data_IF_807866472088
#
_entry.id   IF_807866472088
#
_cell.length_a   1.000
_cell.length_b   1.000
_cell.length_c   1.000
_cell.angle_alpha   90.00
_cell.angle_beta   90.00
_cell.angle_gamma   90.00
#
_symmetry.space_group_name_H-M   'P 1'
#
loop_
_entity.id
_entity.type
_entity.pdbx_description
1 polymer ?
#
# COMPACT_ATOMS: atom_id res chain seq x y z
N UNK A 1 71.67 4.13 19.65
CA UNK A 1 70.41 3.31 19.67
C UNK A 1 69.24 4.19 19.08
N UNK A 2 68.35 3.71 17.71
CA UNK A 2 67.27 4.92 17.17
C UNK A 2 65.88 3.81 17.60
N UNK A 3 65.63 4.87 18.73
CA UNK A 3 63.96 4.46 18.99
C UNK A 3 63.02 4.18 18.39
N UNK A 4 62.90 3.25 18.31
CA UNK A 4 61.14 2.48 17.17
C UNK A 4 60.25 3.28 17.67
N UNK A 5 59.85 4.43 17.24
CA UNK A 5 58.77 5.46 17.52
C UNK A 5 57.46 4.72 16.53
N UNK A 6 56.68 4.13 16.88
CA UNK A 6 55.25 3.94 16.82
C UNK A 6 54.90 4.81 15.96
N UNK A 7 54.79 3.94 14.78
CA UNK A 7 54.03 5.07 13.47
C UNK A 7 52.19 5.35 13.67
N UNK A 8 51.49 6.02 13.01
CA UNK A 8 50.49 6.25 13.80
C UNK A 8 49.42 5.19 13.30
N UNK A 9 49.96 3.92 11.83
CA UNK A 9 49.40 3.13 11.63
C UNK A 9 49.77 2.34 12.36
N UNK A 10 50.95 1.92 13.34
CA UNK A 10 51.18 0.84 14.64
C UNK A 10 50.29 0.47 15.19
N UNK A 11 49.44 1.94 15.75
CA UNK A 11 48.65 2.24 16.89
C UNK A 11 46.77 2.18 16.61
N UNK A 12 47.17 2.42 15.63
CA UNK A 12 45.17 2.00 15.37
C UNK A 12 45.11 1.24 14.38
N UNK A 13 44.54 0.29 14.97
CA UNK A 13 43.52 -0.65 14.73
C UNK A 13 42.32 -1.04 13.96
N UNK A 14 42.64 -0.83 12.66
CA UNK A 14 40.77 -0.69 11.78
C UNK A 14 39.62 -1.56 12.80
N UNK A 15 38.75 -0.49 13.48
CA UNK A 15 37.39 -1.33 13.91
C UNK A 15 36.56 -0.66 12.95
N UNK A 16 35.81 -2.01 13.17
CA UNK A 16 34.27 -1.50 12.09
C UNK A 16 33.67 0.16 12.79
N UNK A 17 32.96 0.29 11.37
CA UNK A 17 32.46 1.95 11.91
C UNK A 17 31.05 1.64 12.53
N UNK A 18 31.18 1.66 13.54
CA UNK A 18 30.16 1.66 15.26
C UNK A 18 28.88 2.45 14.76
N UNK A 19 28.89 3.51 13.74
CA UNK A 19 27.72 4.48 13.67
C UNK A 19 27.04 3.91 12.60
N UNK A 20 27.40 3.17 11.96
CA UNK A 20 26.75 2.62 10.24
C UNK A 20 26.60 1.77 9.62
N UNK A 21 25.09 1.12 10.58
CA UNK A 21 25.23 -0.46 9.78
C UNK A 21 24.32 -0.09 8.74
N UNK A 22 24.77 -0.47 7.29
CA UNK A 22 23.66 -0.57 6.49
C UNK A 22 22.56 -1.64 6.08
N UNK A 23 21.17 -1.52 6.54
CA UNK A 23 20.23 -2.56 6.14
C UNK A 23 19.41 -2.03 4.88
N UNK A 24 19.19 -2.52 4.40
CA UNK A 24 18.43 -2.60 3.17
C UNK A 24 16.94 -3.18 4.11
N UNK A 25 16.30 -2.06 4.46
CA UNK A 25 14.68 -2.18 4.43
C UNK A 25 14.12 -1.14 3.69
N UNK A 26 13.03 -1.75 3.40
CA UNK A 26 12.02 -0.78 2.66
C UNK A 26 10.67 0.10 3.38
N UNK A 27 10.59 1.13 3.38
CA UNK A 27 10.11 1.82 4.65
C UNK A 27 8.68 2.11 3.74
N UNK A 28 8.74 1.73 2.30
CA UNK A 28 7.70 2.19 1.10
C UNK A 28 6.66 1.07 0.92
N UNK A 29 6.42 0.34 2.10
CA UNK A 29 5.08 -0.29 1.50
C UNK A 29 4.09 0.11 1.72
N UNK A 30 2.66 0.09 1.16
CA UNK A 30 1.45 0.29 0.62
C UNK A 30 0.32 -0.42 1.30
N UNK A 31 0.52 -1.84 1.86
CA UNK A 31 -0.91 -2.59 2.07
C UNK A 31 -1.37 -2.13 3.33
N UNK A 32 -0.81 -1.62 4.70
CA UNK A 32 -1.51 -0.88 5.56
C UNK A 32 -2.15 0.40 5.02
N UNK A 33 -2.08 1.06 4.18
CA UNK A 33 -2.59 2.47 3.60
C UNK A 33 -3.53 2.26 2.74
N UNK A 34 -3.65 1.01 2.55
CA UNK A 34 -4.88 1.05 1.21
C UNK A 34 -6.05 -0.04 2.00
N UNK A 35 -5.70 -1.10 2.75
CA UNK A 35 -6.21 -1.67 3.72
C UNK A 35 -5.83 -1.53 4.68
N UNK A 36 -6.99 -0.57 5.52
CA UNK A 36 -6.52 -0.92 6.96
C UNK A 36 -6.78 -1.77 7.85
N UNK A 37 -6.04 -1.95 8.75
CA UNK A 37 -5.90 -3.42 9.91
C UNK A 37 -7.07 -3.30 10.53
N UNK A 38 -7.94 -4.70 10.64
CA UNK A 38 -9.26 -4.33 11.12
C UNK A 38 -8.66 -6.02 12.18
N UNK A 39 -8.65 -5.80 13.83
CA UNK A 39 -8.10 -6.95 14.62
C UNK A 39 -9.62 -7.61 14.55
N UNK A 40 -9.20 -8.76 14.79
CA UNK A 40 -10.45 -10.24 14.40
C UNK A 40 -10.18 -10.84 15.74
N UNK A 41 -10.86 -10.97 16.50
CA UNK A 41 -10.70 -12.39 16.99
C UNK A 41 -10.41 -14.07 17.10
N UNK A 42 -11.48 -14.33 16.06
CA UNK A 42 -11.93 -15.87 15.46
C UNK A 42 -10.30 -15.42 14.18
N UNK A 43 -10.12 -17.13 14.18
CA UNK A 43 -9.13 -17.08 12.95
C UNK A 43 -9.92 -17.66 11.53
N UNK A 44 -11.65 -17.73 11.74
CA UNK A 44 -12.03 -17.21 10.68
C UNK A 44 -13.64 -17.36 10.83
N UNK A 45 -14.42 -16.21 10.21
CA UNK A 45 -15.35 -15.89 10.14
C UNK A 45 -16.61 -15.69 8.80
N UNK A 46 -17.36 -15.27 9.27
CA UNK A 46 -18.52 -14.85 8.16
C UNK A 46 -18.25 -12.99 8.37
N UNK A 47 -18.16 -12.41 7.01
CA UNK A 47 -18.41 -10.79 6.32
C UNK A 47 -19.83 -11.23 6.46
N UNK A 48 -20.38 -10.35 6.75
CA UNK A 48 -22.13 -9.32 6.97
C UNK A 48 -21.76 -8.92 6.19
N UNK A 49 -22.21 -8.92 5.13
CA UNK A 49 -22.33 -7.56 3.37
C UNK A 49 -23.68 -6.99 3.72
N UNK A 50 -24.03 -5.92 3.60
CA UNK A 50 -25.11 -5.16 3.09
C UNK A 50 -25.24 -5.18 1.67
N UNK A 51 -26.85 -5.08 1.08
CA UNK A 51 -26.39 -4.79 0.00
C UNK A 51 -27.25 -3.40 -0.23
N UNK A 52 -25.94 -2.75 -0.82
CA UNK A 52 -26.35 -1.60 -1.33
C UNK A 52 -27.22 -1.03 -2.16
N UNK A 53 -28.03 -1.57 -2.83
CA UNK A 53 -29.39 -1.55 -3.21
C UNK A 53 -30.50 -0.90 -2.35
N UNK A 54 -30.51 -1.23 -1.13
CA UNK A 54 -31.46 -0.48 -0.14
C UNK A 54 -31.08 0.65 0.23
N UNK A 55 -29.65 0.75 0.47
CA UNK A 55 -29.29 2.71 0.64
C UNK A 55 -29.33 3.66 -0.13
N UNK A 56 -29.34 2.93 -1.64
CA UNK A 56 -29.87 3.82 -2.41
C UNK A 56 -30.73 4.13 -3.24
N UNK A 57 -31.89 3.58 -3.08
CA UNK A 57 -33.23 3.02 -3.20
C UNK A 57 -33.97 4.20 -2.57
N UNK A 58 -34.80 5.48 -3.08
CA UNK A 58 -35.86 5.86 -2.18
C UNK A 58 -37.19 4.93 -2.14
N UNK A 59 -37.41 4.89 -0.83
CA UNK A 59 -38.74 3.91 -1.02
C UNK A 59 -39.49 4.90 0.40
N UNK A 60 -39.15 6.06 0.59
CA UNK A 60 -40.37 7.06 1.25
C UNK A 60 -41.38 7.75 0.57
N UNK A 61 -42.75 7.60 0.44
CA UNK A 61 -43.60 7.99 0.41
C UNK A 61 -44.77 8.94 0.83
N UNK A 62 -45.38 9.86 -0.22
CA UNK A 62 -46.01 11.02 0.99
C UNK A 62 -47.03 10.28 1.45
N UNK A 63 -47.44 10.69 3.06
CA UNK A 63 -48.43 9.96 3.66
C UNK A 63 -49.12 11.05 4.31
N UNK A 64 -50.16 10.89 3.83
CA UNK A 64 -51.97 11.71 4.65
C UNK A 64 -51.57 10.99 5.95
N UNK A 65 -51.88 12.07 7.06
CA UNK A 65 -52.34 12.21 8.09
C UNK A 65 -52.93 10.86 8.71
N UNK A 66 -52.67 9.82 9.69
CA UNK A 66 -53.23 8.45 9.93
C UNK A 66 -53.25 7.37 9.18
N UNK A 67 -52.42 7.19 8.12
CA UNK A 67 -52.29 6.06 6.87
C UNK A 67 -51.26 5.06 7.30
N UNK A 68 -50.62 3.96 7.62
CA UNK A 68 -49.45 3.53 7.76
C UNK A 68 -48.23 3.77 7.09
N UNK A 69 -47.05 3.89 7.18
CA UNK A 69 -46.17 4.69 6.60
C UNK A 69 -45.87 3.13 5.79
N UNK A 70 -44.91 3.65 4.60
CA UNK A 70 -44.22 2.91 3.89
C UNK A 70 -42.25 2.21 4.66
N UNK A 71 -42.90 0.75 4.54
CA UNK A 71 -42.26 -0.15 5.33
C UNK A 71 -40.93 -0.37 4.39
N UNK A 72 -39.95 -0.17 4.99
CA UNK A 72 -38.55 -0.64 4.29
C UNK A 72 -37.63 -1.60 5.28
N UNK A 73 -36.90 -2.30 3.90
CA UNK A 73 -36.04 -3.30 5.10
C UNK A 73 -34.47 -3.20 3.86
N UNK A 74 -33.84 -4.34 5.11
CA UNK A 74 -32.43 -4.73 4.72
C UNK A 74 -32.40 -6.07 4.56
N UNK A 75 -31.42 -6.79 3.47
CA UNK A 75 -30.96 -8.20 3.50
C UNK A 75 -29.48 -7.75 4.00
N UNK A 76 -28.97 -8.85 4.26
CA UNK A 76 -27.61 -9.12 4.92
C UNK A 76 -27.10 -10.50 3.95
N UNK A 77 -26.58 -10.50 2.98
CA UNK A 77 -25.53 -11.72 2.67
C UNK A 77 -24.13 -12.13 3.40
N UNK A 78 -24.30 -13.97 3.83
CA UNK A 78 -23.66 -14.26 4.50
C UNK A 78 -22.68 -15.18 4.04
N UNK A 79 -22.49 -15.09 2.55
CA UNK A 79 -22.11 -16.03 1.71
C UNK A 79 -19.66 -15.35 1.98
N UNK A 80 -19.50 -14.20 2.32
CA UNK A 80 -18.38 -13.80 2.58
C UNK A 80 -17.80 -14.85 3.86
N UNK A 81 -16.75 -15.43 3.62
CA UNK A 81 -16.03 -15.91 4.78
C UNK A 81 -14.68 -15.87 4.46
N UNK A 82 -14.13 -15.10 5.42
CA UNK A 82 -12.66 -14.99 5.37
C UNK A 82 -11.84 -16.25 6.45
N UNK A 83 -10.47 -16.68 6.31
CA UNK A 83 -9.88 -17.34 7.01
C UNK A 83 -8.26 -17.03 7.21
N UNK A 84 -7.92 -16.41 8.51
CA UNK A 84 -6.30 -16.00 8.73
C UNK A 84 -5.74 -16.87 8.92
N UNK A 85 -4.66 -17.26 7.36
CA UNK A 85 -3.57 -18.45 7.63
C UNK A 85 -2.60 -17.46 8.73
N UNK A 86 -1.73 -18.89 9.51
CA UNK A 86 -0.44 -18.15 10.11
C UNK A 86 0.73 -18.53 9.24
N UNK A 87 1.11 -17.54 9.11
CA UNK A 87 2.69 -17.50 9.03
C UNK A 87 3.45 -17.34 10.04
N UNK A 88 4.96 -17.94 9.82
CA UNK A 88 5.91 -18.02 10.24
C UNK A 88 7.22 -18.38 9.74
N UNK A 89 8.10 -17.49 10.26
CA UNK A 89 9.61 -17.05 9.84
C UNK A 89 10.58 -17.43 11.38
N UNK A 90 11.90 -17.72 11.11
CA UNK A 90 12.19 -18.18 11.92
C UNK A 90 13.95 -17.71 11.84
N UNK A 91 14.45 -16.79 12.22
CA UNK A 91 16.06 -16.53 12.14
C UNK A 91 16.86 -17.65 13.54
N UNK A 92 17.95 -18.11 12.83
CA UNK A 92 18.61 -18.83 13.92
C UNK A 92 20.10 -18.01 13.93
N UNK A 93 20.08 -17.57 15.21
CA UNK A 93 21.60 -16.77 15.79
C UNK A 93 22.07 -18.25 16.75
N UNK A 94 23.26 -18.53 16.21
CA UNK A 94 23.90 -20.00 16.96
C UNK A 94 24.94 -19.18 17.95
N UNK A 95 24.75 -19.57 18.75
CA UNK A 95 25.93 -19.12 20.32
C UNK A 95 27.19 -18.72 20.04
N UNK A 96 27.86 -19.89 19.39
CA UNK A 96 29.26 -19.32 18.75
C UNK A 96 29.57 -17.77 18.20
N UNK A 97 28.19 -17.52 17.25
CA UNK A 97 28.04 -16.54 16.85
C UNK A 97 27.88 -15.22 17.70
N UNK A 98 26.79 -15.62 18.77
CA UNK A 98 26.81 -14.39 19.49
C UNK A 98 27.86 -14.23 20.43
N UNK A 99 28.65 -15.39 20.87
CA UNK A 99 29.70 -15.30 21.70
C UNK A 99 30.84 -14.26 20.70
N UNK A 100 31.19 -14.29 19.73
CA UNK A 100 31.80 -13.39 18.75
C UNK A 100 31.82 -12.70 18.35
N UNK A 101 30.34 -12.20 18.35
CA UNK A 101 29.66 -10.97 18.16
C UNK A 101 30.13 -9.69 19.33
N UNK A 102 31.16 -8.55 18.33
CA UNK A 102 31.54 -7.54 19.07
C UNK A 102 30.24 -6.40 19.21
N UNK A 103 30.43 -5.79 20.55
CA UNK A 103 29.28 -4.75 21.36
C UNK A 103 28.96 -3.93 20.53
N UNK A 104 29.22 -3.71 19.42
CA UNK A 104 28.82 -3.17 18.09
C UNK A 104 27.32 -3.28 17.33
N UNK A 105 27.50 -4.60 17.39
CA UNK A 105 25.83 -5.68 16.92
C UNK A 105 25.20 -6.12 17.81
N UNK A 106 24.07 -5.61 17.63
CA UNK A 106 22.80 -5.92 18.54
C UNK A 106 22.16 -6.84 17.41
N UNK A 107 22.76 -8.87 17.41
CA UNK A 107 22.41 -9.94 16.65
C UNK A 107 20.79 -9.65 16.88
N UNK A 108 20.25 -9.59 18.26
CA UNK A 108 19.02 -10.06 18.75
C UNK A 108 18.13 -9.00 17.83
N UNK A 109 18.37 -7.70 17.81
CA UNK A 109 17.83 -6.15 17.62
C UNK A 109 17.77 -6.48 16.08
N UNK A 110 18.79 -6.88 15.04
CA UNK A 110 19.03 -6.98 14.30
C UNK A 110 17.55 -7.98 13.13
N UNK A 111 18.23 -9.14 13.87
CA UNK A 111 16.95 -10.70 13.45
C UNK A 111 15.93 -9.92 13.62
N UNK A 112 15.39 -9.60 14.61
CA UNK A 112 13.70 -8.73 15.01
C UNK A 112 13.39 -7.99 13.67
N UNK A 113 14.51 -7.22 13.50
CA UNK A 113 14.22 -6.24 12.24
C UNK A 113 13.97 -6.75 10.53
N UNK A 114 15.19 -7.65 10.73
CA UNK A 114 15.19 -8.72 9.54
C UNK A 114 13.88 -9.49 9.41
N UNK A 115 13.23 -10.41 10.80
CA UNK A 115 11.94 -10.79 10.33
C UNK A 115 10.24 -10.11 9.93
N UNK A 116 10.79 -9.33 10.77
CA UNK A 116 9.86 -7.84 10.67
C UNK A 116 9.87 -6.96 9.21
N UNK A 117 10.70 -6.85 8.33
CA UNK A 117 10.56 -6.72 7.16
C UNK A 117 10.14 -8.11 6.38
N UNK A 118 10.44 -8.65 6.71
CA UNK A 118 9.84 -10.18 5.61
C UNK A 118 8.40 -10.38 5.99
N UNK A 119 8.00 -9.89 6.83
CA UNK A 119 6.47 -9.92 7.66
C UNK A 119 5.64 -8.56 6.63
N UNK A 120 6.53 -7.94 6.58
CA UNK A 120 5.98 -6.44 5.59
C UNK A 120 5.70 -6.58 4.18
N UNK A 121 7.06 -7.40 3.24
CA UNK A 121 7.07 -7.84 2.31
C UNK A 121 6.20 -8.94 1.80
N UNK A 122 5.76 -9.76 2.99
CA UNK A 122 4.78 -10.82 2.19
C UNK A 122 3.36 -10.83 2.65
N UNK A 123 2.83 -9.68 3.53
CA UNK A 123 1.92 -8.79 3.24
C UNK A 123 1.66 -8.02 2.13
N UNK A 124 2.74 -7.17 1.63
CA UNK A 124 2.66 -6.60 0.32
C UNK A 124 2.46 -7.38 -0.97
N UNK A 125 3.12 -8.30 -0.55
CA UNK A 125 2.75 -9.76 -1.51
C UNK A 125 1.64 -10.37 -1.52
N UNK A 126 0.80 -10.39 -0.79
CA UNK A 126 -0.50 -11.12 -0.65
C UNK A 126 -1.59 -9.50 -1.04
N UNK A 127 -0.94 -8.38 -0.82
CA UNK A 127 -2.06 -7.17 -1.19
C UNK A 127 -2.07 -7.11 -2.68
N UNK A 128 -0.97 -7.03 -3.39
CA UNK A 128 -0.58 -7.15 -4.88
C UNK A 128 -1.21 -7.87 -5.67
N UNK A 129 -0.96 -9.62 -5.15
CA UNK A 129 -1.57 -10.44 -5.78
C UNK A 129 -3.20 -10.77 -5.85
N UNK A 130 -3.62 -10.13 -4.47
CA UNK A 130 -5.42 -10.43 -4.42
C UNK A 130 -5.78 -9.08 -5.30
N UNK A 131 -4.60 -7.95 -5.12
CA UNK A 131 -5.81 -6.62 -5.92
C UNK A 131 -5.50 -6.55 -7.30
N UNK A 132 -4.43 -7.41 -8.05
CA UNK A 132 -4.60 -7.71 -9.35
C UNK A 132 -4.72 -9.27 -9.74
N UNK A 133 -5.14 -9.68 -9.51
CA UNK A 133 -5.93 -11.14 -9.38
C UNK A 133 -7.29 -10.98 -10.15
N UNK A 134 -7.37 -11.72 -11.47
CA UNK A 134 -8.23 -11.67 -11.91
C UNK A 134 -9.68 -12.07 -11.72
N UNK A 135 -11.13 -10.75 -11.77
CA UNK A 135 -12.33 -11.25 -11.15
C UNK A 135 -12.11 -10.79 -9.70
N UNK A 136 -11.26 -9.84 -9.19
CA UNK A 136 -11.66 -9.51 -7.69
C UNK A 136 -12.39 -7.83 -8.40
N UNK A 137 -12.39 -7.76 -9.15
CA UNK A 137 -13.01 -6.27 -9.50
C UNK A 137 -14.15 -6.36 -10.31
N UNK A 138 -15.42 -6.00 -9.59
CA UNK A 138 -16.49 -5.92 -10.23
C UNK A 138 -16.80 -4.99 -11.88
N UNK A 139 -15.82 -4.15 -12.01
CA UNK A 139 -15.29 -3.46 -13.15
C UNK A 139 -14.29 -3.36 -13.23
N UNK A 140 -13.56 -3.59 -14.37
CA UNK A 140 -12.08 -3.40 -14.69
C UNK A 140 -12.33 -2.45 -15.92
N UNK A 141 -11.56 -0.88 -15.90
CA UNK A 141 -10.99 -0.59 -16.88
C UNK A 141 -10.24 -0.99 -17.71
N UNK A 142 -10.41 -1.31 -18.75
CA UNK A 142 -9.17 -1.41 -19.83
C UNK A 142 -8.66 -0.47 -20.81
N UNK A 143 -7.55 -0.11 -20.12
CA UNK A 143 -7.37 1.63 -21.11
C UNK A 143 -6.16 0.62 -22.82
N UNK A 144 -7.33 1.37 -23.51
CA UNK A 144 -7.29 1.04 -24.57
C UNK A 144 -5.47 1.72 -25.26
N UNK A 145 -5.25 2.83 -24.80
CA UNK A 145 -4.08 3.37 -25.44
C UNK A 145 -3.04 3.38 -23.72
N UNK A 146 -2.16 2.43 -23.56
CA UNK A 146 -1.25 2.57 -22.30
C UNK A 146 -0.88 4.09 -22.38
N UNK A 147 -0.59 4.83 -21.06
CA UNK A 147 -0.03 5.89 -20.69
C UNK A 147 1.48 5.99 -20.92
N UNK A 148 1.95 5.20 -21.45
CA UNK A 148 3.22 5.27 -22.15
C UNK A 148 3.29 5.93 -24.18
N UNK A 149 2.17 5.98 -24.29
CA UNK A 149 1.88 6.20 -25.52
C UNK A 149 1.28 8.02 -25.36
N UNK A 150 2.30 8.54 -25.69
CA UNK A 150 2.24 10.05 -25.39
C UNK A 150 1.28 10.99 -26.44
N UNK A 151 0.90 10.02 -27.29
CA UNK A 151 0.56 10.75 -28.54
C UNK A 151 -1.22 10.31 -28.34
N UNK A 152 -1.57 9.04 -28.14
CA UNK A 152 -2.82 8.88 -28.07
C UNK A 152 -3.85 8.40 -26.73
N UNK A 153 -2.70 8.11 -25.68
CA UNK A 153 -3.21 8.36 -24.45
C UNK A 153 -3.72 9.41 -23.70
N UNK A 154 -5.29 9.46 -23.13
CA UNK A 154 -5.16 10.45 -22.08
C UNK A 154 -5.50 10.00 -20.99
N UNK A 155 -4.60 10.18 -20.06
CA UNK A 155 -4.57 9.71 -18.54
C UNK A 155 -4.92 10.19 -17.61
N UNK A 156 -5.78 11.29 -17.99
CA UNK A 156 -6.98 12.32 -17.34
C UNK A 156 -7.67 11.85 -17.24
N UNK A 157 -8.55 11.67 -18.90
CA UNK A 157 -9.99 11.17 -18.93
C UNK A 157 -10.07 9.65 -18.48
N UNK A 158 -9.31 8.94 -18.59
CA UNK A 158 -8.81 7.74 -17.70
C UNK A 158 -9.50 7.82 -16.71
N UNK A 159 -8.64 8.33 -15.72
CA UNK A 159 -8.80 9.30 -14.10
C UNK A 159 -9.88 9.74 -13.85
N UNK A 160 -10.51 10.64 -14.58
CA UNK A 160 -11.55 10.84 -14.91
C UNK A 160 -13.17 9.80 -14.35
N UNK A 161 -13.09 9.41 -15.94
CA UNK A 161 -13.68 8.29 -15.99
C UNK A 161 -14.19 7.12 -14.43
N UNK A 162 -12.85 7.33 -14.41
CA UNK A 162 -12.90 5.84 -13.21
C UNK A 162 -13.36 6.48 -12.22
N UNK A 163 -13.03 7.25 -11.88
CA UNK A 163 -13.90 8.51 -11.05
C UNK A 163 -14.96 8.69 -10.88
N UNK A 164 -16.07 9.11 -11.87
CA UNK A 164 -17.48 8.77 -12.32
C UNK A 164 -17.68 6.94 -11.91
N UNK A 165 -17.37 6.46 -12.49
CA UNK A 165 -17.87 4.86 -13.19
C UNK A 165 -17.89 4.37 -11.16
N UNK A 166 -16.72 4.91 -10.41
CA UNK A 166 -16.79 4.72 -8.72
C UNK A 166 -17.84 5.40 -8.15
N UNK A 167 -18.31 6.82 -8.79
CA UNK A 167 -19.23 7.38 -7.79
C UNK A 167 -20.43 7.39 -8.27
N UNK A 168 -20.31 6.90 -9.41
CA UNK A 168 -22.00 6.36 -9.82
C UNK A 168 -22.45 4.97 -8.95
N UNK A 169 -21.49 3.91 -8.38
CA UNK A 169 -21.86 2.80 -8.03
C UNK A 169 -21.63 2.76 -6.41
N UNK A 170 -21.19 3.61 -5.84
CA UNK A 170 -21.01 3.90 -4.11
C UNK A 170 -21.57 5.21 -4.02
N UNK A 171 -22.01 6.22 -4.72
CA UNK A 171 -22.50 7.66 -4.46
C UNK A 171 -21.32 8.53 -3.48
N UNK A 172 -19.96 8.26 -4.13
CA UNK A 172 -19.08 9.16 -2.90
C UNK A 172 -17.86 8.79 -3.98
N UNK A 173 -17.14 10.02 -4.35
CA UNK A 173 -15.69 10.00 -5.12
C UNK A 173 -14.66 9.41 -4.40
N UNK A 174 -13.64 8.45 -4.77
CA UNK A 174 -12.79 8.01 -4.58
C UNK A 174 -11.85 8.58 -3.62
N UNK A 175 -10.84 8.11 -3.07
CA UNK A 175 -10.25 9.02 -2.20
C UNK A 175 -9.03 9.11 -2.01
N UNK A 176 -8.34 7.46 -3.00
CA UNK A 176 -6.89 6.72 -3.18
C UNK A 176 -6.79 6.40 -3.86
N UNK A 177 -5.47 7.30 -5.25
CA UNK A 177 -4.61 6.24 -6.22
C UNK A 177 -3.89 5.94 -5.78
N UNK A 178 -3.83 4.46 -6.29
CA UNK A 178 -2.13 3.73 -5.91
C UNK A 178 -1.66 3.73 -7.13
N UNK A 179 -0.71 3.94 -7.35
CA UNK A 179 0.53 3.92 -8.72
C UNK A 179 1.58 2.98 -8.66
N UNK A 180 1.79 2.24 -9.47
CA UNK A 180 3.13 1.27 -9.76
C UNK A 180 3.96 3.06 -9.94
N UNK A 181 5.54 2.72 -10.22
CA UNK A 181 6.61 3.36 -10.04
C UNK A 181 6.65 3.65 -11.47
N UNK A 182 6.16 2.52 -12.29
CA UNK A 182 6.75 2.64 -13.52
C UNK A 182 5.73 3.52 -14.00
N UNK A 183 4.34 3.68 -14.12
CA UNK A 183 2.80 4.62 -14.29
C UNK A 183 3.55 5.99 -13.55
N UNK A 184 4.06 6.38 -12.69
CA UNK A 184 4.29 7.39 -12.15
C UNK A 184 5.41 8.15 -13.19
N UNK A 185 6.24 7.58 -13.16
CA UNK A 185 7.22 8.22 -13.96
C UNK A 185 7.20 8.43 -15.36
N UNK A 186 5.73 7.80 -15.95
CA UNK A 186 5.53 7.86 -17.20
C UNK A 186 4.34 9.58 -17.59
N UNK A 187 3.37 9.25 -16.17
CA UNK A 187 2.81 10.29 -16.13
C UNK A 187 3.35 11.88 -15.61
N UNK A 188 4.38 11.54 -14.85
CA UNK A 188 5.43 12.68 -14.72
C UNK A 188 6.29 13.31 -16.27
N UNK A 189 6.14 12.07 -16.95
CA UNK A 189 6.72 13.11 -18.61
C UNK A 189 5.54 13.07 -19.43
N UNK A 190 4.21 12.94 -18.71
CA UNK A 190 3.30 12.74 -20.25
C UNK A 190 2.89 14.29 -20.57
N UNK A 191 2.75 14.51 -21.78
CA UNK A 191 2.40 16.03 -22.11
C UNK A 191 1.19 16.74 -21.93
N UNK A 192 0.10 16.19 -21.64
CA UNK A 192 -1.26 16.56 -20.99
C UNK A 192 -0.81 17.01 -19.70
N UNK A 193 -0.12 16.31 -18.98
CA UNK A 193 0.32 17.01 -17.16
C UNK A 193 1.06 17.82 -17.34
N UNK A 194 2.36 17.58 -18.19
CA UNK A 194 2.96 18.75 -18.63
C UNK A 194 2.31 20.14 -19.09
N UNK A 195 1.45 20.12 -19.84
CA UNK A 195 0.55 21.09 -20.60
C UNK A 195 -0.26 21.92 -19.17
N UNK A 196 -0.91 21.07 -18.29
CA UNK A 196 -1.81 22.12 -17.55
C UNK A 196 -1.07 22.58 -16.65
N UNK A 197 0.42 22.25 -15.82
CA UNK A 197 1.32 22.78 -14.89
C UNK A 197 1.90 23.91 -15.85
N UNK A 198 2.60 24.02 -16.79
CA UNK A 198 3.34 24.92 -17.49
C UNK A 198 3.12 26.21 -17.36
N UNK A 199 1.90 26.82 -17.22
CA UNK A 199 1.15 28.02 -16.84
C UNK A 199 1.18 28.35 -15.43
N UNK A 200 1.42 27.12 -14.40
CA UNK A 200 0.66 27.52 -12.87
C UNK A 200 2.13 27.37 -12.25
N UNK A 201 2.93 26.40 -12.10
CA UNK A 201 3.76 26.28 -10.88
C UNK A 201 5.32 25.97 -12.09
N UNK A 202 6.59 26.06 -11.48
CA UNK A 202 8.15 26.11 -11.82
C UNK A 202 8.84 24.97 -11.24
N UNK A 203 8.90 23.26 -11.90
CA UNK A 203 9.38 22.65 -11.94
C UNK A 203 9.84 21.65 -10.81
N UNK A 204 9.01 20.83 -11.48
CA UNK A 204 8.93 18.85 -10.57
C UNK A 204 7.40 19.24 -10.54
N UNK A 205 6.66 17.69 -10.84
CA UNK A 205 5.68 17.56 -10.51
C UNK A 205 5.45 16.60 -9.06
N UNK A 206 5.57 16.93 -8.09
CA UNK A 206 5.24 16.50 -6.77
C UNK A 206 3.95 15.51 -6.31
N UNK A 207 4.02 15.14 -5.26
CA UNK A 207 3.05 14.05 -5.26
C UNK A 207 1.38 14.49 -4.68
N UNK A 208 1.50 15.91 -4.27
CA UNK A 208 0.84 16.64 -4.00
C UNK A 208 -0.80 17.26 -5.46
N UNK A 209 0.21 17.00 -6.14
CA UNK A 209 -0.74 17.61 -7.72
C UNK A 209 -1.32 16.32 -8.07
N UNK A 210 -1.02 15.04 -8.12
CA UNK A 210 -1.59 13.77 -8.37
C UNK A 210 -2.77 12.82 -7.19
N UNK A 211 -2.99 13.56 -5.96
CA UNK A 211 -3.76 13.58 -4.97
C UNK A 211 -5.04 13.91 -5.39
#
# INVERSE_FOLDING_TARGET
MAGNRPDTGDVHVNALMTNVSIAYINDNYIADKVFPIVPVSKQSDIIAEFDKAYWFRDEMTERAPGTKAAESGWSVTTTATYFCVSFALRKIIPDEVRANADDVFNLDMEAVKYLTDKAFMRREKEFADTVNASGSWTSTGTINAKWSDFANSDPIDDVMTTKRTIADLIGREPNTIVCGKIVRDRLLRHPDCLDLIKYTQRGILGEDLLA
#
